data_IF_256384462370
#
_entry.id   IF_256384462370
#
_cell.length_a   1.000
_cell.length_b   1.000
_cell.length_c   1.000
_cell.angle_alpha   90.00
_cell.angle_beta   90.00
_cell.angle_gamma   90.00
#
_symmetry.space_group_name_H-M   'P 1'
#
loop_
_entity.id
_entity.type
_entity.pdbx_description
1 polymer ?
#
# COMPACT_ATOMS: atom_id res chain seq x y z
N UNK A 1 -3.63 10.45 12.94
CA UNK A 1 -3.56 9.51 14.30
C UNK A 1 -3.90 7.66 14.14
N UNK A 2 -5.81 7.25 13.81
CA UNK A 2 -5.50 6.08 13.80
C UNK A 2 -4.92 4.89 12.68
N UNK A 3 -5.21 5.73 11.67
CA UNK A 3 -4.22 5.24 10.39
C UNK A 3 -2.09 4.88 10.85
N UNK A 4 -1.80 5.70 11.46
CA UNK A 4 -0.21 5.52 12.03
C UNK A 4 -0.24 4.29 13.77
N UNK A 5 -1.40 4.63 13.73
CA UNK A 5 -1.59 3.27 15.39
C UNK A 5 -1.93 2.22 14.38
N UNK A 6 -2.68 1.67 13.80
CA UNK A 6 -2.88 0.62 12.71
C UNK A 6 -1.91 0.04 12.10
N UNK A 7 -0.88 1.26 11.41
CA UNK A 7 0.22 0.35 10.34
C UNK A 7 1.09 0.38 11.70
N UNK A 8 1.61 0.44 12.46
CA UNK A 8 2.63 0.32 14.07
C UNK A 8 1.74 -1.25 14.34
N UNK A 9 0.95 -1.39 14.68
CA UNK A 9 0.00 -2.92 15.32
C UNK A 9 0.57 -3.82 13.81
N UNK A 10 -0.01 -3.28 12.41
CA UNK A 10 0.30 -4.36 11.49
C UNK A 10 1.83 -4.60 11.47
N UNK A 11 2.23 -3.50 11.20
CA UNK A 11 4.12 -3.76 11.20
C UNK A 11 4.56 -4.63 12.09
N UNK A 12 4.79 -4.45 13.50
CA UNK A 12 4.93 -5.03 14.75
C UNK A 12 4.07 -6.76 14.22
N UNK A 13 2.57 -7.45 14.64
CA UNK A 13 2.22 -8.32 13.76
C UNK A 13 2.68 -8.97 12.71
N UNK A 14 3.16 -8.64 11.88
CA UNK A 14 3.55 -8.87 10.38
C UNK A 14 5.31 -9.55 10.78
N UNK A 15 6.00 -8.53 11.14
CA UNK A 15 7.24 -9.14 11.43
C UNK A 15 7.26 -10.24 12.82
N UNK A 16 6.41 -10.25 13.70
CA UNK A 16 6.32 -11.50 14.48
C UNK A 16 6.13 -12.86 13.63
N UNK A 17 4.74 -12.77 12.88
CA UNK A 17 4.42 -13.76 12.13
C UNK A 17 6.01 -13.93 11.17
N UNK A 18 6.28 -13.30 10.56
CA UNK A 18 7.56 -13.87 9.66
C UNK A 18 8.57 -14.66 10.52
N UNK A 19 8.78 -14.45 12.00
CA UNK A 19 10.22 -15.41 12.62
C UNK A 19 9.38 -16.69 12.29
N UNK A 20 8.48 -17.06 12.84
CA UNK A 20 7.57 -18.50 12.88
C UNK A 20 7.04 -18.59 11.50
N UNK A 21 6.28 -18.25 10.25
CA UNK A 21 5.95 -18.43 9.40
C UNK A 21 6.30 -17.51 8.23
N UNK A 22 7.73 -17.50 7.45
CA UNK A 22 7.97 -17.16 7.06
C UNK A 22 7.74 -17.19 4.42
N UNK A 23 6.57 -17.20 4.69
CA UNK A 23 5.62 -17.43 3.57
C UNK A 23 4.76 -15.97 3.57
N UNK A 24 5.87 -14.64 3.07
CA UNK A 24 5.40 -13.73 2.47
C UNK A 24 4.43 -13.49 1.53
N UNK A 25 4.33 -14.14 0.13
CA UNK A 25 3.34 -14.43 -0.32
C UNK A 25 1.77 -14.77 0.05
N UNK A 26 1.35 -15.95 1.10
CA UNK A 26 0.73 -16.52 1.01
C UNK A 26 0.07 -15.51 2.29
N UNK A 27 1.35 -14.93 3.11
CA UNK A 27 0.32 -14.01 4.18
C UNK A 27 -0.36 -12.72 3.51
N UNK A 28 0.21 -11.90 2.21
CA UNK A 28 -0.21 -11.09 1.67
C UNK A 28 -1.21 -11.29 0.81
N UNK A 29 -1.72 -12.45 0.61
CA UNK A 29 -2.96 -12.68 -0.40
C UNK A 29 -4.21 -12.98 0.96
N UNK A 30 -3.34 -13.26 2.17
CA UNK A 30 -4.36 -13.63 3.01
C UNK A 30 -4.80 -12.28 4.02
N UNK A 31 -4.30 -11.18 3.95
CA UNK A 31 -4.58 -9.72 4.48
C UNK A 31 -5.90 -9.03 3.19
N UNK A 32 -5.10 -9.29 1.87
CA UNK A 32 -5.79 -9.02 0.89
C UNK A 32 -7.45 -9.43 0.90
N UNK A 33 -7.53 -10.40 0.98
CA UNK A 33 -8.76 -11.98 1.28
C UNK A 33 -9.38 -11.45 2.49
N UNK A 34 -8.93 -10.99 3.13
CA UNK A 34 -9.74 -10.75 4.66
C UNK A 34 -10.30 -9.21 4.06
N UNK A 35 -9.44 -7.96 3.94
CA UNK A 35 -10.14 -6.76 3.44
C UNK A 35 -10.91 -7.40 2.22
N UNK A 36 -11.21 -7.95 1.23
CA UNK A 36 -12.47 -8.28 0.39
C UNK A 36 -13.62 -8.70 1.42
N UNK A 37 -13.60 -9.59 2.42
CA UNK A 37 -14.34 -10.22 3.60
C UNK A 37 -14.87 -9.15 3.74
N UNK A 38 -13.72 -8.30 4.79
CA UNK A 38 -14.25 -7.04 5.36
C UNK A 38 -15.04 -6.34 4.57
N UNK A 39 -15.01 -5.80 3.12
CA UNK A 39 -15.62 -5.21 2.47
C UNK A 39 -17.18 -5.39 1.64
N UNK A 40 -17.13 -7.10 1.80
CA UNK A 40 -18.54 -7.83 1.29
C UNK A 40 -19.22 -7.32 2.37
N UNK A 41 -18.63 -7.69 3.71
CA UNK A 41 -19.50 -7.59 5.49
C UNK A 41 -20.49 -6.48 5.25
N UNK A 42 -18.92 -5.28 4.95
CA UNK A 42 -19.91 -3.88 5.09
C UNK A 42 -20.82 -3.52 4.61
N UNK A 43 -20.74 -3.56 3.16
CA UNK A 43 -21.77 -3.62 2.24
C UNK A 43 -22.89 -4.55 2.33
N UNK A 44 -23.08 -5.58 2.69
CA UNK A 44 -24.41 -6.28 3.28
C UNK A 44 -24.89 -5.51 4.29
N UNK A 45 -24.32 -4.95 5.22
CA UNK A 45 -25.13 -3.86 6.57
C UNK A 45 -24.82 -2.48 5.81
N UNK A 46 -25.00 -2.20 4.68
CA UNK A 46 -25.02 -1.04 3.73
C UNK A 46 -24.02 0.18 4.05
N UNK A 47 -23.04 0.00 4.55
CA UNK A 47 -21.95 0.94 5.06
C UNK A 47 -20.25 0.67 4.42
N UNK A 48 -19.82 1.24 4.14
CA UNK A 48 -20.00 2.97 3.47
C UNK A 48 -21.11 2.25 2.07
N UNK A 49 -21.67 3.30 1.93
CA UNK A 49 -22.55 3.25 -0.18
C UNK A 49 -21.86 2.37 -0.86
N UNK A 50 -21.93 1.34 -1.70
CA UNK A 50 -21.44 1.07 -2.40
C UNK A 50 -21.14 1.92 -3.96
N UNK A 51 -19.88 1.72 -4.30
CA UNK A 51 -19.73 2.72 -5.45
C UNK A 51 -20.33 2.21 -7.09
N UNK A 52 -20.80 3.01 -7.40
CA UNK A 52 -21.51 2.23 -8.85
C UNK A 52 -20.10 1.85 -9.93
N UNK A 53 -20.55 0.48 -9.99
CA UNK A 53 -18.99 -0.32 -10.68
C UNK A 53 -19.56 -0.54 -12.00
N UNK A 54 -18.86 0.26 -13.00
CA UNK A 54 -19.02 0.51 -14.60
C UNK A 54 -17.61 -0.28 -15.32
N UNK A 55 -17.85 -0.20 -16.60
CA UNK A 55 -16.92 -1.00 -16.92
C UNK A 55 -15.69 0.37 -17.50
N UNK A 56 -15.59 1.58 -17.31
CA UNK A 56 -15.18 2.42 -17.24
C UNK A 56 -14.11 2.68 -15.99
N UNK A 57 -14.51 2.56 -14.83
CA UNK A 57 -14.10 2.76 -13.69
C UNK A 57 -13.26 1.50 -13.82
N UNK A 58 -13.68 -0.02 -14.03
CA UNK A 58 -12.64 -0.77 -14.24
C UNK A 58 -11.66 -0.70 -14.49
N UNK A 59 -11.46 0.11 -15.94
CA UNK A 59 -10.74 -0.08 -17.04
C UNK A 59 -9.68 0.98 -16.12
N UNK A 60 -9.78 1.55 -15.76
CA UNK A 60 -8.73 2.64 -14.69
C UNK A 60 -8.77 2.11 -13.63
N UNK A 61 -9.13 1.03 -12.74
CA UNK A 61 -8.78 0.82 -11.40
C UNK A 61 -8.20 -0.57 -11.05
N UNK A 62 -8.35 -1.40 -12.77
CA UNK A 62 -7.55 -2.66 -12.90
C UNK A 62 -6.00 -2.46 -13.04
N UNK A 63 -5.67 -1.02 -13.34
CA UNK A 63 -3.91 -1.20 -13.13
C UNK A 63 -3.60 -0.82 -12.03
N UNK A 64 -4.14 -0.08 -11.47
CA UNK A 64 -4.05 0.82 -10.04
C UNK A 64 -3.93 -0.52 -8.98
N UNK A 65 -4.97 -1.41 -9.15
CA UNK A 65 -5.39 -2.66 -7.96
C UNK A 65 -3.74 -3.68 -8.49
N UNK A 66 -3.25 -3.89 -9.62
CA UNK A 66 -2.25 -4.44 -10.28
C UNK A 66 -0.91 -3.86 -9.67
N UNK A 67 -0.86 -3.10 -9.78
CA UNK A 67 0.27 -1.88 -9.02
C UNK A 67 0.21 -1.72 -7.56
N UNK A 68 -0.81 -1.58 -6.83
CA UNK A 68 -1.09 -1.92 -5.41
C UNK A 68 -0.63 -3.90 -4.82
N UNK A 69 -0.96 -4.42 -5.70
CA UNK A 69 -0.88 -5.82 -5.21
C UNK A 69 0.67 -6.46 -5.24
N UNK A 70 1.52 -5.43 -6.07
CA UNK A 70 2.61 -5.42 -6.27
C UNK A 70 3.29 -4.78 -4.83
N UNK A 71 3.00 -3.83 -4.75
CA UNK A 71 3.62 -3.27 -3.80
C UNK A 71 3.17 -3.77 -2.29
N UNK A 72 1.49 -4.28 -2.37
CA UNK A 72 1.39 -4.69 -1.17
C UNK A 72 2.86 -6.04 -0.68
N UNK A 73 2.71 -7.24 -1.91
CA UNK A 73 3.26 -8.47 -1.44
C UNK A 73 5.05 -7.72 -1.60
N UNK A 74 5.55 -7.15 -2.14
CA UNK A 74 6.81 -6.58 -2.22
C UNK A 74 7.21 -5.89 -0.60
N UNK A 75 6.12 -5.15 -0.19
CA UNK A 75 6.18 -5.13 1.23
C UNK A 75 6.32 -6.14 1.48
N UNK A 76 5.79 -6.71 1.99
CA UNK A 76 5.78 -8.09 2.89
C UNK A 76 6.98 -8.95 2.92
N UNK A 77 7.26 -9.18 1.61
CA UNK A 77 8.55 -9.75 1.11
C UNK A 77 9.71 -9.10 2.22
N UNK A 78 9.97 -7.66 1.77
CA UNK A 78 10.82 -6.71 2.75
C UNK A 78 10.64 -6.85 4.43
N UNK A 79 9.29 -6.83 4.73
CA UNK A 79 9.48 -7.48 6.49
C UNK A 79 9.81 -8.83 6.37
N UNK A 80 9.85 -9.83 6.41
CA UNK A 80 10.25 -10.75 6.03
C UNK A 80 11.51 -10.90 5.85
N UNK A 81 12.02 -10.23 4.98
CA UNK A 81 13.65 -10.16 4.79
C UNK A 81 14.59 -9.59 5.42
N UNK A 82 14.42 -8.01 5.94
CA UNK A 82 15.11 -7.20 6.58
C UNK A 82 14.51 -6.79 8.10
N UNK A 83 15.36 -5.78 8.59
CA UNK A 83 14.29 -5.27 9.54
C UNK A 83 13.43 -4.06 9.08
N UNK A 84 12.19 -4.38 9.96
CA UNK A 84 10.74 -3.15 9.14
C UNK A 84 11.81 -1.68 9.49
N UNK A 85 12.30 -1.12 10.32
CA UNK A 85 13.09 0.05 10.20
C UNK A 85 13.40 0.65 8.73
N UNK A 86 14.73 -0.33 8.18
CA UNK A 86 14.79 -0.49 6.92
C UNK A 86 13.96 -0.24 5.83
N UNK A 87 12.83 -1.23 6.13
CA UNK A 87 12.10 -1.12 4.72
C UNK A 87 11.04 0.43 4.83
N UNK A 88 11.13 0.73 6.37
CA UNK A 88 10.21 2.21 6.42
C UNK A 88 11.24 3.16 5.80
N UNK A 89 12.63 3.16 6.02
CA UNK A 89 13.40 4.24 5.12
C UNK A 89 13.59 4.24 4.21
N UNK A 90 13.33 3.30 3.23
CA UNK A 90 13.10 3.15 1.96
C UNK A 90 12.01 3.55 1.42
N UNK A 91 10.77 3.29 2.11
CA UNK A 91 9.48 3.55 1.64
C UNK A 91 9.38 5.33 2.00
N UNK A 92 10.59 5.59 2.93
CA UNK A 92 10.28 7.03 3.38
C UNK A 92 10.72 7.78 1.88
N UNK A 93 11.06 7.34 0.85
CA UNK A 93 11.61 7.96 -0.53
C UNK A 93 10.03 8.16 -1.41
N UNK A 94 8.92 7.22 -0.71
CA UNK A 94 7.77 7.55 -2.27
C UNK A 94 7.58 8.93 -1.86
N UNK A 95 7.42 9.96 -1.28
CA UNK A 95 7.35 11.50 -1.72
C UNK A 95 8.42 11.41 -2.76
N UNK A 96 9.49 11.33 -3.14
CA UNK A 96 10.65 11.79 -4.12
C UNK A 96 10.18 11.32 -5.54
N UNK A 97 9.97 9.55 -5.57
CA UNK A 97 9.66 9.37 -6.67
C UNK A 97 8.05 9.46 -7.15
N UNK A 98 7.32 10.29 -6.07
CA UNK A 98 5.77 10.79 -6.81
C UNK A 98 5.94 12.18 -7.35
N UNK A 99 7.06 12.68 -6.74
CA UNK A 99 7.53 14.16 -7.20
C UNK A 99 8.30 14.00 -9.28
N UNK A 100 8.88 12.97 -8.77
CA UNK A 100 9.57 12.59 -10.15
C UNK A 100 9.15 12.46 -11.08
N UNK A 101 8.08 11.17 -11.13
CA UNK A 101 6.99 10.82 -11.90
C UNK A 101 6.10 11.94 -12.62
N UNK A 102 5.75 12.89 -11.19
CA UNK A 102 4.90 14.27 -12.12
C UNK A 102 5.48 14.91 -12.84
N UNK A 103 6.41 15.40 -12.21
CA UNK A 103 7.25 16.82 -12.79
C UNK A 103 7.83 16.16 -14.66
N UNK A 104 8.57 14.53 -14.74
CA UNK A 104 9.37 14.11 -15.74
C UNK A 104 7.83 13.36 -16.57
N UNK A 105 7.09 12.36 -16.22
CA UNK A 105 6.22 12.24 -16.76
C UNK A 105 4.78 12.47 -17.39
N UNK A 106 4.16 13.26 -16.24
CA UNK A 106 3.01 13.73 -16.46
C UNK A 106 3.34 15.40 -16.75
N UNK A 107 4.55 15.86 -16.87
CA UNK A 107 4.88 17.70 -17.18
C UNK A 107 4.10 18.95 -16.14
N UNK A 108 4.33 18.20 -14.67
CA UNK A 108 2.76 19.31 -14.28
C UNK A 108 4.84 20.15 -13.32
N UNK A 109 4.73 20.96 -13.02
CA UNK A 109 5.51 21.73 -12.60
C UNK A 109 5.88 21.83 -10.85
N UNK A 110 6.83 21.37 -10.61
CA UNK A 110 7.27 21.11 -8.59
C UNK A 110 8.01 21.92 -8.89
N UNK A 111 7.51 23.06 -7.62
CA UNK A 111 8.46 23.69 -6.90
C UNK A 111 10.18 23.84 -6.30
N UNK A 112 10.85 24.14 -6.38
CA UNK A 112 12.33 24.13 -6.00
C UNK A 112 12.40 23.87 -4.60
N UNK A 113 11.47 24.13 -3.84
CA UNK A 113 11.41 24.25 -2.53
C UNK A 113 10.84 22.99 -2.14
N UNK A 114 10.22 22.00 -2.74
CA UNK A 114 9.61 20.90 -2.51
C UNK A 114 10.43 20.04 -2.56
N UNK A 115 11.62 20.17 -3.61
CA UNK A 115 12.62 19.51 -4.07
C UNK A 115 14.10 18.91 -3.12
N UNK A 116 14.36 20.27 -2.67
CA UNK A 116 14.95 20.56 -1.27
C UNK A 116 14.24 19.96 0.21
N UNK A 117 12.79 19.78 -0.03
CA UNK A 117 12.32 19.09 1.38
C UNK A 117 12.53 17.79 0.77
N UNK A 118 12.65 17.24 -0.21
CA UNK A 118 12.70 15.52 -0.20
C UNK A 118 14.29 15.08 -0.52
N UNK A 119 15.35 16.22 -0.23
CA UNK A 119 17.08 15.74 -0.41
C UNK A 119 17.30 15.34 0.95
#
# INVERSE_FOLDING_TARGET
LMWYFLNVIFNILNKKIYNYFPYPYFVSVIHLFVGVVYCLVSWSVGLPKRAPINSDILKVLIPVAVCHAIGHVTSNVSFAAVAVSFTHTIKALEPFFNASASQFLLGQPIPITLWVSLA
#
